data_IF_859431528830
#
_entry.id   IF_859431528830
#
_cell.length_a   1.000
_cell.length_b   1.000
_cell.length_c   1.000
_cell.angle_alpha   90.00
_cell.angle_beta   90.00
_cell.angle_gamma   90.00
#
_symmetry.space_group_name_H-M   'P 1'
#
loop_
_entity.id
_entity.type
_entity.pdbx_description
1 polymer ?
#
# COMPACT_ATOMS: atom_id res chain seq x y z
N UNK A 1 -3.91 4.97 7.00
CA UNK A 1 -3.55 6.12 6.66
C UNK A 1 -2.02 6.16 6.69
N UNK A 2 -1.19 6.64 6.21
CA UNK A 2 0.18 6.47 5.73
C UNK A 2 0.39 8.37 6.12
N UNK A 3 1.63 8.60 6.86
CA UNK A 3 1.95 9.87 7.01
C UNK A 3 3.49 9.66 6.44
N UNK A 4 3.93 10.77 5.84
CA UNK A 4 5.38 10.94 4.84
C UNK A 4 5.38 12.34 4.88
N UNK A 5 6.17 12.85 4.72
CA UNK A 5 6.75 14.30 4.49
C UNK A 5 6.04 15.52 4.60
N UNK A 6 5.62 15.15 6.04
CA UNK A 6 4.10 15.83 6.62
C UNK A 6 2.98 15.89 6.17
N UNK A 7 2.81 14.85 5.14
CA UNK A 7 0.97 14.52 3.82
C UNK A 7 0.47 13.02 4.75
N UNK A 8 -0.36 13.57 5.12
CA UNK A 8 -1.45 12.19 5.70
C UNK A 8 -2.64 11.52 3.99
N UNK A 9 -1.88 10.56 3.99
CA UNK A 9 -2.61 9.61 2.50
C UNK A 9 -3.49 8.77 2.91
N UNK A 10 -4.81 8.45 2.45
CA UNK A 10 -5.93 7.86 3.17
C UNK A 10 -5.73 6.58 2.43
N UNK A 11 -5.96 5.80 2.83
CA UNK A 11 -5.45 4.23 2.15
C UNK A 11 -6.68 3.25 3.20
N UNK A 12 -7.59 3.20 1.94
CA UNK A 12 -8.99 2.73 2.23
C UNK A 12 -8.83 0.81 2.39
N UNK A 13 -9.27 -0.12 2.71
CA UNK A 13 -9.54 -1.63 2.41
C UNK A 13 -10.24 -1.57 0.82
N UNK A 14 -10.91 -0.88 0.25
CA UNK A 14 -11.27 -0.87 -0.60
C UNK A 14 -10.30 -0.99 -1.88
N UNK A 15 -9.31 -0.08 -1.77
CA UNK A 15 -8.38 0.03 -2.87
C UNK A 15 -7.02 -0.84 -2.19
N UNK A 16 -6.94 -0.69 -0.56
CA UNK A 16 -5.58 -1.62 -0.40
C UNK A 16 -6.51 -3.09 0.37
N UNK A 17 -7.07 -3.68 0.23
CA UNK A 17 -7.37 -4.80 0.75
C UNK A 17 -6.66 -5.83 1.03
N UNK A 18 -5.17 -5.67 0.80
CA UNK A 18 -4.11 -6.73 1.47
C UNK A 18 -4.15 -6.31 3.14
N UNK A 19 -4.28 -4.95 3.55
CA UNK A 19 -4.05 -4.70 4.83
C UNK A 19 -4.95 -5.00 5.37
N UNK A 20 -6.22 -5.47 5.48
CA UNK A 20 -7.32 -5.29 5.95
C UNK A 20 -7.27 -6.57 7.31
N UNK A 21 -7.01 -8.17 6.99
CA UNK A 21 -6.58 -8.71 8.07
C UNK A 21 -5.20 -8.80 8.59
N UNK A 22 -4.41 -8.14 8.40
CA UNK A 22 -2.92 -8.43 8.81
C UNK A 22 -2.63 -7.80 9.88
N UNK A 23 -2.09 -8.51 11.00
CA UNK A 23 -1.51 -8.35 11.86
C UNK A 23 -0.61 -6.48 11.86
N UNK A 24 -1.35 -5.93 12.79
CA UNK A 24 -0.89 -4.57 12.92
C UNK A 24 1.00 -4.02 12.82
N UNK A 25 1.04 -5.02 13.72
CA UNK A 25 2.37 -4.85 13.68
C UNK A 25 3.44 -4.70 12.40
N UNK A 26 2.84 -5.51 11.26
CA UNK A 26 3.23 -5.75 9.95
C UNK A 26 2.88 -4.78 9.46
N UNK A 27 1.70 -4.27 9.34
CA UNK A 27 1.58 -2.80 8.55
C UNK A 27 2.35 -1.64 9.26
N UNK A 28 2.97 -1.64 10.44
CA UNK A 28 3.48 -0.43 10.57
C UNK A 28 5.18 -0.70 10.31
N UNK A 29 5.40 -1.68 10.07
CA UNK A 29 6.94 -2.38 9.20
C UNK A 29 7.06 -2.00 7.88
N UNK A 30 6.61 -0.23 7.63
CA UNK A 30 6.86 0.41 6.16
C UNK A 30 8.20 0.98 6.05
N UNK A 31 8.94 0.50 4.88
CA UNK A 31 9.85 1.29 4.63
C UNK A 31 9.91 2.48 3.63
N UNK A 32 10.44 3.52 3.89
CA UNK A 32 10.64 4.59 2.50
C UNK A 32 12.42 4.21 1.64
N UNK A 33 12.62 3.61 0.76
CA UNK A 33 13.95 3.37 0.44
C UNK A 33 14.19 4.58 -0.44
N UNK A 34 13.19 5.35 -1.02
CA UNK A 34 13.13 6.26 -1.91
C UNK A 34 12.18 7.62 -1.40
N UNK A 35 11.94 8.94 -1.17
CA UNK A 35 11.19 9.19 -1.00
C UNK A 35 9.41 9.16 -2.33
N UNK A 36 8.70 8.90 -1.22
CA UNK A 36 7.32 8.67 -2.30
C UNK A 36 7.16 6.97 -2.47
N UNK A 37 8.23 6.17 -2.39
CA UNK A 37 8.26 4.93 -2.58
C UNK A 37 8.14 4.43 -1.26
N UNK A 38 7.28 3.17 -0.78
CA UNK A 38 6.76 2.53 -0.09
C UNK A 38 6.76 1.16 -0.01
N UNK A 39 7.47 0.32 1.20
CA UNK A 39 7.71 -0.98 0.90
C UNK A 39 7.40 -2.13 2.46
N UNK A 40 6.73 -2.38 2.65
CA UNK A 40 5.97 -3.39 3.60
C UNK A 40 6.66 -4.66 3.04
N UNK A 41 7.92 -4.66 3.43
CA UNK A 41 9.11 -6.29 3.44
C UNK A 41 8.11 -7.59 4.40
N UNK A 42 7.29 -6.94 5.14
CA UNK A 42 6.37 -8.86 6.10
C UNK A 42 5.35 -8.49 5.48
N UNK A 43 4.89 -8.17 4.31
CA UNK A 43 3.90 -8.25 3.06
C UNK A 43 4.04 -8.71 1.96
N UNK A 44 5.22 -8.10 1.76
CA UNK A 44 5.44 -8.05 -0.21
C UNK A 44 4.77 -7.12 -0.94
N UNK A 45 4.28 -5.55 -0.14
CA UNK A 45 3.71 -4.85 -0.92
C UNK A 45 4.85 -3.84 -0.99
N UNK A 46 4.65 -3.05 -2.24
CA UNK A 46 5.89 -2.10 -2.95
C UNK A 46 4.57 -0.83 -2.89
N UNK A 47 4.30 0.75 -2.81
CA UNK A 47 3.46 1.23 -3.14
C UNK A 47 4.53 2.26 -3.59
N UNK A 48 3.86 3.53 -4.54
CA UNK A 48 4.11 4.99 -4.34
C UNK A 48 3.41 6.05 -3.90
N UNK A 49 3.68 7.01 -3.66
CA UNK A 49 2.58 8.45 -3.30
C UNK A 49 1.65 8.45 -4.30
N UNK A 50 1.79 8.04 -5.81
CA UNK A 50 1.24 8.51 -6.85
C UNK A 50 -0.51 7.27 -6.82
N UNK A 51 0.24 6.01 -6.46
CA UNK A 51 -0.44 4.86 -6.37
C UNK A 51 -1.75 5.20 -5.50
N UNK A 52 -1.06 5.69 -4.09
CA UNK A 52 -1.56 5.92 -3.04
C UNK A 52 -2.83 7.01 -3.39
N UNK A 53 -2.32 7.88 -3.74
CA UNK A 53 -3.57 9.30 -3.86
C UNK A 53 -4.41 8.88 -4.74
N UNK A 54 -3.64 8.06 -6.53
CA UNK A 54 -5.03 7.93 -7.15
C UNK A 54 -5.03 6.46 -7.40
N UNK A 55 -5.80 5.70 -7.11
CA UNK A 55 -5.63 4.21 -6.90
C UNK A 55 -6.50 3.74 -8.37
N UNK A 56 -7.63 4.72 -8.43
CA UNK A 56 -8.03 4.46 -9.61
C UNK A 56 -7.60 4.24 -10.41
N UNK A 57 -6.59 4.95 -10.94
CA UNK A 57 -5.05 4.90 -12.37
C UNK A 57 -4.27 3.66 -12.05
N UNK A 58 -4.40 2.90 -11.13
CA UNK A 58 -3.79 1.48 -11.10
C UNK A 58 -4.75 0.62 -10.67
N UNK A 59 -5.63 -0.02 -11.32
CA UNK A 59 -6.63 -0.62 -10.82
C UNK A 59 -6.18 -2.07 -10.85
N UNK A 60 -6.65 -2.67 -9.03
CA UNK A 60 -5.61 -4.31 -8.74
C UNK A 60 -6.39 -4.93 -10.23
N UNK A 61 -4.92 -5.41 -10.66
CA UNK A 61 -4.82 -6.48 -11.73
C UNK A 61 -4.74 -7.99 -11.23
N UNK A 62 -4.73 -8.10 -10.20
CA UNK A 62 -4.66 -9.53 -10.22
C UNK A 62 -5.21 -10.84 -10.29
N UNK A 63 -5.30 -10.51 -11.88
CA UNK A 63 -5.63 -12.10 -12.63
C UNK A 63 -5.07 -13.18 -12.68
N UNK A 64 -4.63 -14.12 -11.51
CA UNK A 64 -4.98 -15.23 -11.40
C UNK A 64 -6.24 -16.35 -11.62
N UNK A 65 -6.45 -16.50 -13.05
CA UNK A 65 -7.68 -16.66 -13.44
C UNK A 65 -7.20 -18.43 -12.90
N UNK A 66 -8.34 -18.79 -12.40
CA UNK A 66 -8.40 -20.16 -12.23
C UNK A 66 -7.64 -21.04 -13.28
N UNK A 67 -6.39 -21.88 -12.97
CA UNK A 67 -6.38 -23.17 -13.33
C UNK A 67 -6.72 -24.47 -12.82
#
# INVERSE_FOLDING_TARGET
WLLAADREMFMSYEDFPWFKDVPVGKVFNVEEPTPGHFYWPDLDIDLTSEIIEHPERFPLRSAWRDV
#
